data_IF_504589948075
#
_entry.id   IF_504589948075
#
_cell.length_a   1.000
_cell.length_b   1.000
_cell.length_c   1.000
_cell.angle_alpha   90.00
_cell.angle_beta   90.00
_cell.angle_gamma   90.00
#
_symmetry.space_group_name_H-M   'P 1'
#
loop_
_entity.id
_entity.type
_entity.pdbx_description
1 polymer ?
#
# COMPACT_ATOMS: atom_id res chain seq x y z
N UNK A 1 8.99 -13.16 -2.54
CA UNK A 1 7.86 -12.24 -2.83
C UNK A 1 6.61 -12.14 -2.60
N UNK A 2 6.15 -10.71 -2.06
CA UNK A 2 4.85 -10.60 -0.99
C UNK A 2 3.72 -10.46 -2.05
N UNK A 3 3.22 -11.55 -2.44
CA UNK A 3 1.54 -11.54 -2.88
C UNK A 3 1.09 -11.14 -1.91
N UNK A 4 1.10 -11.63 -0.91
CA UNK A 4 0.20 -11.60 0.32
C UNK A 4 0.20 -10.20 0.61
N UNK A 5 1.19 -9.63 0.36
CA UNK A 5 1.36 -7.75 0.79
C UNK A 5 0.55 -7.11 0.01
N UNK A 6 0.70 -7.39 -1.27
CA UNK A 6 -0.03 -6.60 -2.53
C UNK A 6 -1.34 -7.13 -2.59
N UNK A 7 -1.90 -8.41 -2.13
CA UNK A 7 -3.49 -8.76 -1.99
C UNK A 7 -4.28 -8.19 -0.87
N UNK A 8 -3.23 -7.75 0.36
CA UNK A 8 -3.89 -7.12 1.30
C UNK A 8 -3.78 -5.36 0.87
N UNK A 9 -3.06 -4.80 0.36
CA UNK A 9 -3.32 -3.53 0.10
C UNK A 9 -4.19 -3.62 -1.27
N UNK A 10 -4.57 -4.26 -2.25
CA UNK A 10 -5.45 -4.44 -2.86
C UNK A 10 -7.22 -4.25 -2.28
N UNK A 11 -7.06 -5.25 -1.06
CA UNK A 11 -8.34 -5.47 -0.54
C UNK A 11 -8.73 -4.32 0.12
N UNK A 12 -7.65 -3.55 0.97
CA UNK A 12 -8.17 -2.51 1.92
C UNK A 12 -8.24 -1.37 0.83
N UNK A 13 -8.27 -1.10 -0.56
CA UNK A 13 -8.25 -0.24 -1.02
C UNK A 13 -9.69 -0.80 -2.28
N UNK A 14 -9.96 -1.45 -2.40
CA UNK A 14 -10.85 -1.84 -2.33
C UNK A 14 -12.46 -1.82 -1.73
N UNK A 15 -12.34 -2.39 -0.34
CA UNK A 15 -12.97 -1.87 0.37
C UNK A 15 -13.43 -0.91 1.38
N UNK A 16 -12.42 -0.11 1.10
CA UNK A 16 -12.39 1.79 1.08
C UNK A 16 -12.77 2.08 0.24
N UNK A 17 -13.05 1.86 -1.58
CA UNK A 17 -13.28 2.55 -2.57
C UNK A 17 -11.98 3.28 -3.08
N UNK A 18 -10.63 3.26 -2.39
CA UNK A 18 -9.80 3.99 -2.65
C UNK A 18 -9.47 3.51 -4.46
N UNK A 19 -9.61 2.38 -4.49
CA UNK A 19 -8.56 1.77 -5.80
C UNK A 19 -8.59 2.94 -7.10
N UNK A 20 -9.65 3.40 -7.16
CA UNK A 20 -9.52 4.39 -8.48
C UNK A 20 -8.85 5.77 -8.27
N UNK A 21 -8.52 5.85 -6.43
CA UNK A 21 -7.68 7.18 -6.31
C UNK A 21 -6.39 7.14 -6.51
N UNK A 22 -5.62 5.44 -6.25
CA UNK A 22 -4.55 4.97 -6.16
C UNK A 22 -3.83 5.95 -7.26
N UNK A 23 -2.26 6.75 -7.33
CA UNK A 23 -1.65 7.34 -8.14
C UNK A 23 -0.60 6.30 -8.16
N UNK A 24 -0.13 6.18 -6.96
CA UNK A 24 1.31 5.19 -7.30
C UNK A 24 1.60 4.73 -5.82
N UNK A 25 2.50 3.38 -5.85
CA UNK A 25 2.81 2.32 -4.80
C UNK A 25 3.77 2.52 -4.32
N UNK A 26 4.33 2.52 -3.41
CA UNK A 26 5.84 2.27 -2.87
C UNK A 26 6.10 1.46 -2.29
N UNK A 27 7.26 0.43 -2.13
CA UNK A 27 7.22 -0.97 -1.58
C UNK A 27 8.70 -0.04 -0.34
N UNK A 28 8.28 -0.06 0.75
CA UNK A 28 8.91 0.34 1.70
C UNK A 28 9.53 -0.70 2.85
N UNK A 29 11.44 -0.71 2.90
CA UNK A 29 11.60 -1.85 3.56
C UNK A 29 12.67 -1.28 4.04
N UNK A 30 12.44 -1.82 5.66
CA UNK A 30 13.53 -1.35 6.50
C UNK A 30 14.89 -2.10 6.32
N UNK A 31 15.95 -1.72 6.88
CA UNK A 31 16.81 -1.91 6.55
C UNK A 31 17.71 -3.18 7.38
N UNK A 32 16.72 -3.52 8.32
CA UNK A 32 17.14 -4.23 9.10
C UNK A 32 16.14 -5.31 10.00
N UNK A 33 15.05 -5.22 8.99
CA UNK A 33 14.10 -5.70 9.71
C UNK A 33 13.22 -6.24 8.66
N UNK A 34 12.71 -7.34 8.59
CA UNK A 34 11.99 -8.26 7.68
C UNK A 34 10.29 -7.72 7.67
N UNK A 35 10.27 -6.63 8.31
CA UNK A 35 8.73 -6.01 8.02
C UNK A 35 9.26 -5.21 6.66
N UNK A 36 7.55 -5.34 6.08
CA UNK A 36 7.27 -4.62 4.82
C UNK A 36 6.26 -3.83 4.84
N UNK A 37 6.40 -2.69 4.61
CA UNK A 37 4.92 -1.82 4.28
C UNK A 37 4.91 -0.99 2.98
N UNK A 38 3.85 -0.83 2.35
CA UNK A 38 3.69 -0.29 1.51
C UNK A 38 2.50 1.17 1.43
N UNK A 39 3.63 2.54 1.04
CA UNK A 39 3.23 3.63 1.04
C UNK A 39 2.00 3.70 -0.59
N UNK A 40 0.82 3.86 -0.15
CA UNK A 40 -0.18 4.32 -1.33
C UNK A 40 -0.56 5.87 -1.23
N UNK A 41 0.22 6.21 -2.38
CA UNK A 41 0.00 7.56 -2.75
C UNK A 41 -1.32 7.82 -3.41
N UNK A 42 -2.30 8.49 -3.03
CA UNK A 42 -4.10 8.76 -2.96
C UNK A 42 -3.78 10.60 -3.64
N UNK A 43 -4.72 10.19 -4.74
CA UNK A 43 -5.25 11.48 -5.19
C UNK A 43 -6.08 12.30 -4.81
N UNK A 44 -5.62 13.38 -4.46
CA UNK A 44 -6.09 14.62 -3.56
C UNK A 44 -6.37 13.83 -2.10
N UNK A 45 -5.66 13.22 -1.61
CA UNK A 45 -5.79 12.51 -0.45
C UNK A 45 -4.49 12.39 0.23
N UNK A 46 -4.47 12.11 1.63
CA UNK A 46 -3.08 11.98 2.07
C UNK A 46 -2.69 10.30 1.52
N UNK A 47 -1.12 10.51 1.34
CA UNK A 47 -0.82 8.98 1.62
C UNK A 47 -0.98 7.84 2.99
N UNK A 48 -1.65 6.90 2.25
CA UNK A 48 -1.25 6.01 3.71
C UNK A 48 -0.17 5.12 3.44
N UNK A 49 0.22 4.08 4.49
CA UNK A 49 0.77 3.15 4.62
C UNK A 49 0.44 1.84 5.45
N UNK A 50 0.47 0.97 4.56
CA UNK A 50 -0.08 -0.49 5.10
C UNK A 50 0.96 -1.47 5.31
N UNK A 51 0.90 -2.35 6.52
CA UNK A 51 1.69 -3.34 6.45
C UNK A 51 1.39 -5.15 6.11
#
# INVERSE_FOLDING_TARGET
MSADLDQRVAAYLDLHGLTAAVQRTVLLTGDASDRRYVRVLLRDQPSIVLS
#
